data_IF_096888018232
#
_entry.id   IF_096888018232
#
_cell.length_a   1.000
_cell.length_b   1.000
_cell.length_c   1.000
_cell.angle_alpha   90.00
_cell.angle_beta   90.00
_cell.angle_gamma   90.00
#
_symmetry.space_group_name_H-M   'P 1'
#
loop_
_entity.id
_entity.type
_entity.pdbx_description
1 polymer ?
#
# COMPACT_ATOMS: atom_id res chain seq x y z
N UNK A 1 26.64 28.63 26.20
CA UNK A 1 26.61 29.87 26.70
C UNK A 1 27.91 30.01 27.84
N UNK A 2 28.36 28.74 28.45
CA UNK A 2 29.54 28.51 29.57
C UNK A 2 30.95 29.59 28.48
N UNK A 3 30.93 28.37 27.75
CA UNK A 3 32.27 28.42 26.86
C UNK A 3 32.72 29.54 26.30
N UNK A 4 31.47 30.39 26.04
CA UNK A 4 31.50 31.59 25.07
C UNK A 4 31.66 32.96 26.23
N UNK A 5 31.22 32.36 27.57
CA UNK A 5 30.97 33.51 28.51
C UNK A 5 32.51 33.26 28.89
N UNK A 6 33.62 32.41 28.89
CA UNK A 6 34.83 32.46 29.57
C UNK A 6 35.30 32.78 28.42
N UNK A 7 35.61 32.64 27.00
CA UNK A 7 36.20 33.17 25.84
C UNK A 7 36.08 34.54 25.97
N UNK A 8 34.75 34.76 26.40
CA UNK A 8 34.60 36.26 26.27
C UNK A 8 35.45 37.03 27.43
N UNK A 9 35.66 36.59 28.94
CA UNK A 9 36.66 36.95 29.88
C UNK A 9 37.92 36.91 29.83
N UNK A 10 38.51 35.67 28.67
CA UNK A 10 40.05 35.44 28.25
C UNK A 10 40.50 36.51 27.79
N UNK A 11 40.06 37.07 26.15
CA UNK A 11 40.00 37.78 25.58
C UNK A 11 40.22 39.37 26.10
N UNK A 12 38.94 39.98 27.05
CA UNK A 12 39.25 40.90 27.43
C UNK A 12 40.54 41.20 28.22
N UNK A 13 40.83 40.10 28.87
CA UNK A 13 41.92 40.05 29.84
C UNK A 13 43.01 40.20 29.04
N UNK A 14 43.43 39.46 28.23
CA UNK A 14 44.30 39.74 26.92
C UNK A 14 44.22 40.76 26.47
N UNK A 15 43.30 41.53 25.86
CA UNK A 15 43.09 43.02 25.30
C UNK A 15 44.00 43.90 26.19
N UNK A 16 43.04 44.07 27.73
CA UNK A 16 43.69 44.85 29.06
C UNK A 16 45.05 44.48 29.24
N UNK A 17 45.80 43.59 28.85
CA UNK A 17 47.58 43.97 29.32
C UNK A 17 48.39 44.09 28.22
N UNK A 18 47.61 43.65 27.25
CA UNK A 18 48.27 44.31 25.65
C UNK A 18 48.13 45.76 25.63
N UNK A 19 47.11 46.64 25.71
CA UNK A 19 47.30 47.61 26.01
C UNK A 19 48.23 48.44 27.39
N UNK A 20 48.12 47.64 28.32
CA UNK A 20 49.08 48.06 29.51
C UNK A 20 50.96 47.90 28.65
N UNK A 21 50.75 47.08 27.80
CA UNK A 21 52.63 46.48 27.11
C UNK A 21 52.84 47.43 25.95
N UNK A 22 51.63 47.94 25.86
CA UNK A 22 51.53 49.30 24.64
C UNK A 22 51.94 50.48 25.42
N UNK A 23 51.82 51.20 26.78
CA UNK A 23 51.43 52.13 27.27
C UNK A 23 53.05 51.98 27.53
N UNK A 24 53.44 50.77 28.21
CA UNK A 24 54.63 50.95 29.01
C UNK A 24 56.13 50.72 28.28
N UNK A 25 55.61 50.44 26.70
CA UNK A 25 56.68 50.34 25.26
C UNK A 25 56.99 51.83 24.76
N UNK A 26 55.55 52.45 25.08
CA UNK A 26 55.57 54.17 24.63
C UNK A 26 56.68 55.06 25.59
N UNK A 27 56.19 54.37 27.17
CA UNK A 27 57.34 55.64 28.35
C UNK A 27 58.77 55.04 28.04
N UNK A 28 58.66 53.67 27.39
CA UNK A 28 60.48 53.31 27.31
C UNK A 28 61.09 53.58 26.74
N UNK A 29 60.04 54.20 25.70
CA UNK A 29 60.58 54.40 23.93
C UNK A 29 61.21 56.14 24.51
N UNK A 30 60.20 56.60 25.02
CA UNK A 30 60.13 58.37 25.34
C UNK A 30 61.43 58.13 26.42
N UNK A 31 61.57 57.19 27.12
CA UNK A 31 62.92 57.57 28.23
C UNK A 31 64.28 57.30 27.55
N UNK A 32 64.38 56.36 26.58
CA UNK A 32 65.55 56.62 25.57
C UNK A 32 65.52 57.57 24.30
N UNK A 33 64.44 58.41 24.27
CA UNK A 33 64.94 59.64 23.61
C UNK A 33 65.41 60.25 24.04
N UNK A 34 64.98 60.17 25.56
CA UNK A 34 65.19 61.53 26.36
C UNK A 34 66.79 61.31 26.90
N UNK A 35 67.58 60.21 26.77
CA UNK A 35 69.06 59.77 27.22
C UNK A 35 69.94 59.94 25.39
N UNK A 36 69.12 59.81 24.14
CA UNK A 36 69.65 60.24 23.20
C UNK A 36 69.68 62.12 23.24
N UNK A 37 69.09 62.60 23.81
CA UNK A 37 69.51 64.05 23.52
C UNK A 37 70.12 64.98 25.12
N UNK A 38 70.62 64.16 25.95
CA UNK A 38 71.29 64.54 26.43
C UNK A 38 72.96 64.15 26.33
N UNK A 39 73.02 62.84 25.93
CA UNK A 39 74.26 62.50 24.91
C UNK A 39 74.52 63.83 24.35
N UNK A 40 73.24 63.86 23.12
CA UNK A 40 73.74 64.93 22.10
C UNK A 40 74.00 66.31 22.09
N UNK A 41 73.69 66.84 23.46
CA UNK A 41 74.55 67.89 23.74
C UNK A 41 75.51 68.17 23.85
N UNK A 42 76.37 67.29 23.40
CA UNK A 42 78.01 67.23 23.28
C UNK A 42 78.62 67.16 21.99
N UNK A 43 77.94 67.83 21.25
CA UNK A 43 78.19 67.83 19.78
C UNK A 43 77.44 68.37 18.73
N UNK A 44 77.88 69.78 18.93
CA UNK A 44 77.74 70.86 17.73
C UNK A 44 78.30 72.44 18.24
N UNK A 45 79.43 72.41 17.40
CA UNK A 45 79.83 74.00 16.95
C UNK A 45 82.05 73.32 17.20
N UNK A 46 82.51 73.43 16.09
CA UNK A 46 84.03 73.25 16.13
C UNK A 46 84.74 74.34 16.85
N UNK A 47 85.97 74.00 16.63
CA UNK A 47 87.05 74.92 17.04
C UNK A 47 87.37 75.47 18.40
N UNK A 48 88.85 74.99 18.47
CA UNK A 48 89.12 76.25 19.32
C UNK A 48 89.73 75.65 21.00
N UNK A 49 90.72 75.75 21.73
CA UNK A 49 91.08 75.01 22.50
C UNK A 49 91.22 76.07 24.17
N UNK A 50 91.71 75.74 25.31
CA UNK A 50 90.71 75.81 26.19
C UNK A 50 90.29 76.93 27.58
N UNK A 51 89.53 76.90 27.63
CA UNK A 51 89.33 78.19 28.91
C UNK A 51 88.61 77.21 29.82
N UNK A 52 88.94 77.19 30.93
CA UNK A 52 88.65 77.05 32.38
C UNK A 52 87.43 77.35 33.01
N UNK A 53 86.02 76.50 33.50
CA UNK A 53 85.10 77.25 33.96
C UNK A 53 83.38 76.29 34.02
N UNK A 54 83.63 75.12 34.13
CA UNK A 54 82.74 74.26 34.61
C UNK A 54 82.74 74.05 35.64
N UNK A 55 82.13 74.83 36.69
CA UNK A 55 82.05 74.29 38.44
C UNK A 55 81.91 73.01 38.53
N UNK A 56 82.93 72.41 39.55
CA UNK A 56 83.06 70.87 39.44
C UNK A 56 81.65 70.11 40.35
N UNK A 57 81.07 71.01 40.43
CA UNK A 57 79.44 70.75 41.49
C UNK A 57 78.58 70.77 39.56
N UNK A 58 78.38 71.42 38.61
CA UNK A 58 78.14 71.34 37.61
C UNK A 58 78.00 69.73 36.87
N UNK A 59 79.74 69.47 36.75
CA UNK A 59 79.66 68.18 35.90
C UNK A 59 79.50 67.02 36.98
N UNK A 60 79.60 67.29 37.87
CA UNK A 60 78.74 65.99 39.07
C UNK A 60 76.99 65.79 39.34
N UNK A 61 76.63 67.53 39.08
CA UNK A 61 75.34 67.30 38.66
C UNK A 61 74.85 66.44 37.40
N UNK A 62 75.57 66.82 36.29
CA UNK A 62 75.29 65.78 35.19
C UNK A 62 75.07 64.55 35.16
N UNK A 63 76.69 64.35 35.94
CA UNK A 63 76.82 62.60 35.86
C UNK A 63 75.93 62.18 37.24
N UNK A 64 74.84 62.75 38.02
CA UNK A 64 74.04 62.02 39.08
C UNK A 64 72.61 62.21 38.19
N UNK A 65 72.68 63.17 37.05
CA UNK A 65 71.56 63.16 36.56
C UNK A 65 71.57 62.33 35.13
N UNK A 66 72.39 61.69 34.70
CA UNK A 66 72.41 60.63 33.73
C UNK A 66 72.81 59.19 34.38
N UNK A 67 73.11 59.23 36.00
CA UNK A 67 72.86 58.23 36.22
C UNK A 67 71.10 57.86 36.77
N UNK A 68 70.70 59.06 37.08
CA UNK A 68 69.27 58.76 37.14
C UNK A 68 68.17 58.45 36.50
N UNK A 69 68.29 58.88 35.24
CA UNK A 69 67.92 58.91 34.00
C UNK A 69 68.23 57.27 33.22
N UNK A 70 69.68 56.69 33.94
CA UNK A 70 69.65 54.94 33.28
C UNK A 70 68.98 54.26 34.28
N UNK A 71 68.66 54.42 35.78
CA UNK A 71 68.04 53.89 36.54
C UNK A 71 66.51 54.20 36.16
N UNK A 72 66.09 54.97 35.49
CA UNK A 72 64.54 55.22 35.40
C UNK A 72 64.90 54.19 33.74
N UNK A 73 65.52 54.55 33.20
CA UNK A 73 65.40 53.33 31.91
C UNK A 73 65.27 51.98 31.95
N UNK A 74 66.03 51.29 33.42
CA UNK A 74 66.17 49.85 33.07
C UNK A 74 64.74 50.02 34.11
N UNK A 75 64.56 50.78 35.01
CA UNK A 75 62.99 50.35 35.61
C UNK A 75 61.65 50.48 34.86
N UNK A 76 62.10 51.19 33.76
CA UNK A 76 61.11 51.26 32.75
C UNK A 76 60.67 50.05 31.90
N UNK A 77 62.31 49.10 31.39
CA UNK A 77 62.65 48.15 31.15
C UNK A 77 62.17 46.94 31.72
N UNK A 78 62.32 47.10 32.59
CA UNK A 78 62.00 45.91 33.47
C UNK A 78 60.38 45.77 33.61
N UNK A 79 59.82 47.19 33.39
CA UNK A 79 58.44 47.00 33.34
C UNK A 79 57.56 46.74 32.58
N UNK A 80 58.43 46.92 31.19
CA UNK A 80 57.89 46.68 29.66
C UNK A 80 58.27 44.99 29.56
N UNK A 81 58.93 44.65 30.09
CA UNK A 81 59.48 42.86 30.25
C UNK A 81 58.49 42.26 30.96
N UNK A 82 58.32 42.67 31.93
CA UNK A 82 57.15 41.86 32.87
C UNK A 82 55.41 42.06 32.24
N UNK A 83 55.48 43.42 31.43
CA UNK A 83 54.13 43.35 31.02
C UNK A 83 53.75 42.47 30.05
N UNK A 84 54.69 42.64 28.74
CA UNK A 84 54.81 41.43 27.73
C UNK A 84 54.99 40.09 28.37
N UNK A 85 55.63 39.84 28.93
CA UNK A 85 55.03 38.17 29.66
C UNK A 85 54.01 38.07 30.36
N UNK A 86 52.87 38.87 31.16
CA UNK A 86 52.31 39.01 30.67
C UNK A 86 51.13 38.86 29.79
N UNK A 87 51.24 39.95 28.70
CA UNK A 87 50.84 40.04 27.36
C UNK A 87 50.76 38.67 26.84
N UNK A 88 51.65 37.82 27.05
CA UNK A 88 52.36 36.51 26.59
C UNK A 88 51.36 35.65 26.47
N UNK A 89 51.51 35.80 27.94
CA UNK A 89 50.56 34.45 29.01
C UNK A 89 49.25 34.98 28.55
N UNK A 90 48.68 35.87 28.68
CA UNK A 90 47.05 36.13 28.56
C UNK A 90 46.39 35.90 26.96
N UNK A 91 47.77 35.93 25.79
CA UNK A 91 47.27 35.90 24.89
C UNK A 91 47.40 34.27 24.53
N UNK A 92 48.37 33.31 24.96
CA UNK A 92 48.03 32.24 25.16
C UNK A 92 46.75 31.16 25.59
N UNK A 93 46.40 32.08 27.00
CA UNK A 93 45.41 31.34 27.39
C UNK A 93 44.13 31.48 26.38
N UNK A 94 43.91 32.89 25.56
CA UNK A 94 42.94 33.19 24.57
C UNK A 94 43.12 31.86 23.64
N UNK A 95 44.23 31.95 23.07
CA UNK A 95 44.31 30.91 22.09
C UNK A 95 44.09 29.93 22.51
N UNK A 96 44.10 29.00 23.87
CA UNK A 96 43.16 27.76 24.12
C UNK A 96 42.42 27.19 24.59
N UNK A 97 41.62 28.39 24.73
CA UNK A 97 40.13 28.84 25.55
C UNK A 97 39.61 28.98 24.18
N UNK A 98 40.20 29.68 22.75
CA UNK A 98 39.26 29.84 21.43
C UNK A 98 39.33 28.40 20.63
N UNK A 99 40.77 27.78 20.76
CA UNK A 99 40.64 26.15 20.16
C UNK A 99 39.68 25.42 20.53
N UNK A 100 39.49 25.67 21.55
CA UNK A 100 38.80 24.54 22.47
C UNK A 100 37.26 25.12 22.87
N UNK A 101 36.62 26.21 22.57
CA UNK A 101 35.87 26.82 22.51
C UNK A 101 35.44 26.82 20.96
N UNK A 102 36.37 26.33 19.82
CA UNK A 102 35.53 26.12 18.37
C UNK A 102 35.61 24.36 18.20
N UNK A 103 36.30 23.97 18.87
CA UNK A 103 36.34 22.35 18.95
C UNK A 103 34.38 21.84 19.52
N UNK A 104 34.64 22.53 20.74
CA UNK A 104 33.29 22.57 21.37
C UNK A 104 32.13 22.77 20.56
N UNK A 105 31.84 24.15 20.04
CA UNK A 105 30.83 24.25 19.29
C UNK A 105 30.54 23.36 17.72
N UNK A 106 32.13 22.65 16.91
CA UNK A 106 31.96 22.06 15.86
C UNK A 106 31.04 20.62 16.57
N UNK A 107 32.49 20.17 17.63
CA UNK A 107 31.12 18.74 18.11
C UNK A 107 29.70 18.96 18.58
N UNK A 108 29.10 20.03 18.81
CA UNK A 108 27.52 20.11 19.23
C UNK A 108 27.31 19.85 17.70
N UNK A 109 27.13 20.88 16.96
CA UNK A 109 26.56 20.97 15.92
C UNK A 109 26.82 19.97 15.13
N UNK A 110 28.03 19.47 14.84
CA UNK A 110 28.25 18.08 14.00
C UNK A 110 27.88 16.98 14.49
N UNK A 111 27.72 16.12 15.93
CA UNK A 111 28.03 15.19 16.36
C UNK A 111 26.95 14.83 17.55
N UNK A 112 26.97 15.92 18.44
CA UNK A 112 26.17 15.82 19.56
C UNK A 112 24.02 16.00 18.83
N UNK A 113 23.75 17.30 18.08
CA UNK A 113 22.70 17.62 17.40
C UNK A 113 21.90 16.18 16.71
N UNK A 114 22.77 15.83 15.68
CA UNK A 114 22.34 14.30 15.20
C UNK A 114 22.41 13.30 16.56
N UNK A 115 23.10 13.26 17.64
CA UNK A 115 22.70 12.46 18.35
C UNK A 115 21.14 12.52 19.29
N UNK A 116 21.02 13.45 19.40
CA UNK A 116 20.11 13.97 20.22
C UNK A 116 18.57 14.08 19.18
N UNK A 117 18.70 14.30 18.19
CA UNK A 117 17.59 13.80 16.98
C UNK A 117 17.60 11.75 17.22
N UNK A 118 18.14 11.18 17.10
CA UNK A 118 18.08 10.27 16.95
C UNK A 118 17.38 9.36 18.28
N UNK A 119 18.19 9.90 19.65
CA UNK A 119 17.21 9.61 20.57
C UNK A 119 15.67 10.37 21.01
N UNK A 120 15.69 11.11 19.91
CA UNK A 120 14.01 11.59 19.68
C UNK A 120 13.21 10.60 19.00
N UNK A 121 13.94 10.25 17.88
CA UNK A 121 13.38 8.97 17.16
C UNK A 121 13.27 7.54 17.99
N UNK A 122 13.95 7.90 18.73
CA UNK A 122 14.27 5.89 19.23
C UNK A 122 12.96 5.30 19.56
N UNK A 123 12.92 4.48 18.50
CA UNK A 123 11.38 3.19 18.73
C UNK A 123 10.66 3.46 17.71
N UNK A 124 10.55 4.87 17.13
CA UNK A 124 8.75 5.84 16.89
C UNK A 124 8.60 4.52 15.34
N UNK A 125 9.67 4.92 14.67
CA UNK A 125 9.45 3.99 13.20
C UNK A 125 8.78 2.69 13.36
N UNK A 126 10.08 1.98 14.20
CA UNK A 126 9.57 0.62 14.84
C UNK A 126 7.91 0.30 15.26
N UNK A 127 7.52 1.72 16.10
CA UNK A 127 6.47 1.12 16.80
C UNK A 127 5.20 0.86 15.51
N UNK A 128 5.55 2.72 14.82
CA UNK A 128 4.76 2.76 13.55
C UNK A 128 4.83 1.66 12.77
N UNK A 129 5.98 1.23 12.03
CA UNK A 129 5.94 -0.49 11.13
C UNK A 129 5.17 -1.35 11.50
N UNK A 130 5.01 -1.46 13.02
CA UNK A 130 4.70 -2.99 13.95
C UNK A 130 2.84 -2.40 13.58
N UNK A 131 2.39 -0.95 13.84
CA UNK A 131 1.36 -1.06 13.71
C UNK A 131 0.62 -1.05 12.79
N UNK A 132 1.29 -0.87 11.77
CA UNK A 132 0.86 -0.67 10.03
C UNK A 132 0.99 -2.45 9.33
N UNK A 133 1.93 -3.23 9.84
CA UNK A 133 2.07 -4.28 9.93
C UNK A 133 0.79 -5.17 10.57
N UNK A 134 0.50 -4.80 11.31
CA UNK A 134 -0.65 -5.32 12.27
C UNK A 134 -1.77 -5.24 11.91
N UNK A 135 -2.40 -3.93 10.67
CA UNK A 135 -3.19 -3.57 10.03
C UNK A 135 -2.91 -4.24 8.64
N UNK A 136 -2.31 -4.38 7.79
CA UNK A 136 -1.94 -5.04 6.61
C UNK A 136 -2.46 -6.83 6.77
N UNK A 137 -1.86 -7.33 8.28
CA UNK A 137 -2.05 -8.89 7.93
C UNK A 137 -3.51 -8.83 8.64
N UNK A 138 -4.45 -7.90 9.52
CA UNK A 138 -5.73 -7.76 9.60
C UNK A 138 -6.36 -8.10 7.93
N UNK A 139 -5.78 -6.78 7.56
CA UNK A 139 -6.57 -7.04 5.96
C UNK A 139 -6.60 -8.06 5.06
N UNK A 140 -5.06 -8.30 4.97
CA UNK A 140 -5.07 -9.74 4.37
C UNK A 140 -5.34 -10.69 4.69
N UNK A 141 -5.78 -11.25 5.75
CA UNK A 141 -6.16 -12.23 6.43
C UNK A 141 -7.94 -12.53 6.18
N UNK A 142 -8.52 -11.21 6.53
CA UNK A 142 -9.46 -11.04 5.85
C UNK A 142 -9.65 -11.07 4.41
N UNK A 143 -9.19 -10.74 3.66
CA UNK A 143 -9.23 -10.79 2.45
C UNK A 143 -9.18 -12.17 2.02
N UNK A 144 -8.29 -13.35 2.92
CA UNK A 144 -8.43 -14.80 2.86
C UNK A 144 -9.37 -15.62 2.81
N UNK A 145 -9.99 -15.06 4.44
CA UNK A 145 -11.26 -15.41 4.44
C UNK A 145 -12.42 -15.47 3.64
N UNK A 146 -12.39 -13.89 2.72
CA UNK A 146 -13.23 -13.46 1.77
C UNK A 146 -13.38 -14.76 0.87
N UNK A 147 -12.30 -14.78 0.30
CA UNK A 147 -12.20 -15.36 -0.77
C UNK A 147 -12.51 -16.82 -0.30
N UNK A 148 -11.95 -17.52 0.62
CA UNK A 148 -12.26 -18.95 0.56
C UNK A 148 -13.96 -19.03 0.79
N UNK A 149 -14.60 -18.07 1.79
CA UNK A 149 -16.06 -17.72 1.09
C UNK A 149 -16.65 -17.88 0.48
N UNK A 150 -16.10 -17.31 -0.43
CA UNK A 150 -16.61 -17.13 -2.23
C UNK A 150 -16.07 -18.12 -3.20
N UNK A 151 -15.17 -18.92 -2.68
CA UNK A 151 -14.58 -20.69 -2.95
C UNK A 151 -15.54 -21.31 -3.02
N UNK A 152 -16.28 -21.66 -1.74
CA UNK A 152 -17.13 -22.44 -1.41
C UNK A 152 -18.48 -22.11 -1.72
N UNK A 153 -19.28 -21.17 -2.71
CA UNK A 153 -19.94 -20.44 -2.93
C UNK A 153 -19.62 -20.90 -4.53
N UNK A 154 -18.88 -20.39 -4.83
CA UNK A 154 -18.28 -21.12 -6.20
C UNK A 154 -19.11 -22.43 -6.49
N UNK A 155 -18.69 -23.68 -5.95
CA UNK A 155 -18.24 -24.92 -5.68
C UNK A 155 -20.03 -25.29 -5.75
N UNK A 156 -20.69 -24.81 -4.81
CA UNK A 156 -22.34 -24.58 -4.63
C UNK A 156 -22.82 -24.03 -5.92
N UNK A 157 -22.35 -22.86 -6.69
CA UNK A 157 -22.99 -22.89 -7.95
C UNK A 157 -22.88 -24.31 -8.66
N UNK A 158 -21.33 -24.48 -9.31
CA UNK A 158 -21.37 -25.73 -10.20
C UNK A 158 -21.43 -26.83 -9.54
N UNK A 159 -22.11 -26.75 -8.63
CA UNK A 159 -22.56 -28.25 -7.96
C UNK A 159 -23.99 -28.15 -8.40
N UNK A 160 -24.87 -27.60 -8.52
CA UNK A 160 -26.33 -27.35 -9.55
C UNK A 160 -26.62 -28.56 -10.14
N UNK A 161 -27.34 -29.55 -9.78
CA UNK A 161 -27.61 -30.83 -10.62
C UNK A 161 -28.97 -30.71 -10.86
N UNK A 162 -30.08 -30.29 -11.62
CA UNK A 162 -31.39 -30.63 -11.73
C UNK A 162 -31.69 -32.07 -11.79
N UNK A 163 -30.94 -33.16 -12.49
CA UNK A 163 -31.19 -33.98 -12.37
C UNK A 163 -31.00 -35.19 -11.06
N UNK A 164 -29.82 -34.33 -10.62
CA UNK A 164 -29.73 -35.39 -8.87
C UNK A 164 -30.74 -34.95 -7.85
N UNK A 165 -31.18 -33.65 -8.02
CA UNK A 165 -32.04 -33.36 -6.78
C UNK A 165 -33.88 -33.50 -7.61
N UNK A 166 -33.75 -34.10 -8.64
CA UNK A 166 -35.00 -34.82 -8.89
C UNK A 166 -34.67 -36.17 -8.42
N UNK A 167 -33.89 -36.90 -8.53
CA UNK A 167 -33.81 -38.10 -7.94
C UNK A 167 -33.33 -38.20 -6.37
N UNK A 168 -33.57 -37.18 -6.05
CA UNK A 168 -33.06 -37.17 -4.52
C UNK A 168 -34.98 -37.19 -4.01
N UNK A 169 -35.17 -36.64 -4.91
CA UNK A 169 -36.89 -35.95 -4.66
C UNK A 169 -37.88 -37.29 -4.55
N UNK A 170 -37.75 -38.19 -5.85
CA UNK A 170 -38.15 -39.66 -5.89
C UNK A 170 -37.33 -40.46 -4.86
N UNK A 171 -36.70 -40.61 -4.55
CA UNK A 171 -35.93 -41.21 -3.35
C UNK A 171 -36.80 -40.91 -2.11
N UNK A 172 -36.88 -39.52 -2.59
CA UNK A 172 -37.33 -38.91 -0.74
C UNK A 172 -38.95 -39.75 -0.02
N UNK A 173 -39.25 -39.70 -1.78
CA UNK A 173 -41.40 -39.86 -1.49
C UNK A 173 -41.66 -41.56 -2.21
N UNK A 174 -40.57 -42.67 -1.78
CA UNK A 174 -40.94 -44.18 -2.51
C UNK A 174 -42.51 -43.73 -2.84
N UNK A 175 -43.22 -43.88 -1.32
CA UNK A 175 -44.77 -44.22 -1.44
C UNK A 175 -45.37 -43.40 -2.78
N UNK A 176 -45.08 -42.46 -2.89
CA UNK A 176 -45.68 -41.32 -4.14
C UNK A 176 -45.28 -41.68 -5.38
N UNK A 177 -43.98 -42.62 -5.65
CA UNK A 177 -43.75 -42.33 -7.04
C UNK A 177 -43.14 -43.64 -7.18
N UNK A 178 -43.12 -44.59 -6.38
CA UNK A 178 -43.01 -46.26 -6.89
C UNK A 178 -43.86 -47.05 -7.67
N UNK A 179 -43.58 -47.60 -9.02
CA UNK A 179 -45.08 -47.87 -9.45
C UNK A 179 -45.67 -48.87 -8.85
N UNK A 180 -47.06 -49.02 -8.90
CA UNK A 180 -48.15 -50.22 -8.47
C UNK A 180 -47.41 -51.49 -9.42
N UNK A 181 -47.93 -52.19 -8.58
CA UNK A 181 -48.19 -53.93 -9.14
C UNK A 181 -49.12 -53.99 -10.51
N UNK A 182 -48.04 -54.37 -11.28
CA UNK A 182 -48.84 -55.15 -12.76
C UNK A 182 -50.35 -55.63 -12.60
N UNK A 183 -51.53 -55.49 -13.20
CA UNK A 183 -52.35 -56.08 -13.21
C UNK A 183 -52.63 -57.03 -13.54
N UNK A 184 -53.06 -58.02 -12.96
CA UNK A 184 -53.30 -59.43 -13.57
C UNK A 184 -54.46 -59.83 -13.79
N UNK A 185 -54.84 -60.76 -14.69
CA UNK A 185 -56.35 -61.53 -15.33
C UNK A 185 -56.96 -61.76 -14.28
N UNK A 186 -57.92 -61.77 -13.63
CA UNK A 186 -59.00 -62.23 -12.84
C UNK A 186 -59.77 -63.52 -13.49
N UNK A 187 -59.70 -64.73 -13.38
CA UNK A 187 -60.37 -65.54 -13.63
C UNK A 187 -61.79 -65.24 -12.95
N UNK A 188 -63.10 -65.15 -14.48
CA UNK A 188 -64.22 -65.28 -13.33
C UNK A 188 -64.65 -66.94 -13.24
N UNK A 189 -65.37 -67.31 -11.89
CA UNK A 189 -65.96 -68.79 -12.25
C UNK A 189 -65.03 -69.59 -12.20
N UNK A 190 -64.23 -69.89 -12.00
CA UNK A 190 -63.11 -70.99 -12.33
C UNK A 190 -62.52 -71.11 -13.68
N UNK A 191 -62.33 -69.86 -14.32
CA UNK A 191 -62.34 -69.85 -16.18
C UNK A 191 -60.53 -70.43 -15.47
N UNK A 192 -60.25 -71.46 -16.88
CA UNK A 192 -58.82 -72.02 -16.41
C UNK A 192 -58.27 -71.26 -17.58
N UNK A 193 -58.19 -70.98 -18.84
CA UNK A 193 -57.43 -70.25 -19.86
C UNK A 193 -57.37 -68.44 -19.92
N UNK A 194 -55.86 -68.53 -19.66
CA UNK A 194 -55.25 -67.03 -19.08
C UNK A 194 -54.75 -66.20 -20.13
N UNK A 195 -54.80 -67.07 -21.60
CA UNK A 195 -54.29 -66.33 -22.53
C UNK A 195 -55.15 -66.62 -23.75
N UNK A 196 -54.69 -65.74 -24.94
CA UNK A 196 -55.69 -65.79 -26.29
C UNK A 196 -55.35 -66.91 -26.51
N UNK A 197 -56.84 -67.27 -27.11
CA UNK A 197 -57.32 -68.40 -27.87
C UNK A 197 -57.59 -68.43 -28.79
N UNK A 198 -56.91 -68.78 -30.07
CA UNK A 198 -57.30 -68.34 -31.94
C UNK A 198 -58.04 -69.92 -32.22
N UNK A 199 -58.56 -70.09 -31.88
CA UNK A 199 -59.71 -71.10 -32.85
C UNK A 199 -60.13 -70.69 -33.95
N UNK A 200 -60.10 -71.72 -35.30
CA UNK A 200 -60.80 -71.23 -36.78
C UNK A 200 -61.46 -70.62 -37.01
N UNK A 201 -62.77 -70.71 -35.33
CA UNK A 201 -63.64 -69.67 -35.58
C UNK A 201 -64.00 -68.10 -35.30
N UNK A 202 -62.91 -67.68 -34.24
CA UNK A 202 -62.08 -66.72 -34.39
C UNK A 202 -60.92 -65.57 -35.10
N UNK A 203 -60.27 -66.99 -35.48
CA UNK A 203 -59.05 -66.21 -36.13
C UNK A 203 -59.21 -65.47 -37.46
N UNK A 204 -59.95 -65.47 -37.81
CA UNK A 204 -60.37 -64.18 -38.70
C UNK A 204 -60.60 -62.70 -38.63
N UNK A 205 -61.05 -62.93 -37.31
CA UNK A 205 -61.52 -61.80 -36.95
C UNK A 205 -60.14 -61.27 -35.64
N UNK A 206 -59.32 -61.89 -35.34
CA UNK A 206 -58.20 -61.26 -34.53
C UNK A 206 -56.90 -61.31 -35.27
N UNK A 207 -56.49 -61.83 -36.63
CA UNK A 207 -56.30 -60.97 -38.09
C UNK A 207 -56.51 -60.09 -38.16
N UNK A 208 -57.32 -59.38 -38.72
CA UNK A 208 -58.07 -58.51 -38.57
C UNK A 208 -57.95 -57.38 -38.16
N UNK A 209 -58.14 -58.02 -36.40
CA UNK A 209 -57.65 -56.48 -35.35
C UNK A 209 -56.33 -56.68 -35.02
N UNK A 210 -55.47 -57.81 -35.63
CA UNK A 210 -53.78 -57.32 -35.40
C UNK A 210 -53.28 -55.96 -36.58
N UNK A 211 -54.55 -56.38 -37.98
CA UNK A 211 -53.63 -55.28 -38.98
C UNK A 211 -54.20 -54.52 -38.92
N UNK A 212 -55.51 -54.24 -38.35
CA UNK A 212 -55.75 -52.67 -38.19
C UNK A 212 -54.79 -52.12 -36.47
N UNK A 213 -54.49 -53.09 -35.72
CA UNK A 213 -53.98 -52.46 -34.57
C UNK A 213 -52.51 -51.76 -35.25
N UNK A 214 -52.04 -52.93 -35.95
CA UNK A 214 -50.16 -52.63 -36.63
C UNK A 214 -50.68 -51.32 -37.73
N UNK A 215 -51.38 -51.11 -38.60
CA UNK A 215 -51.76 -49.89 -39.16
C UNK A 215 -51.72 -49.01 -38.61
N UNK A 216 -52.46 -49.05 -37.08
CA UNK A 216 -52.54 -47.29 -36.19
C UNK A 216 -51.26 -47.17 -36.00
N UNK A 217 -50.61 -48.47 -35.21
CA UNK A 217 -49.37 -48.51 -34.34
C UNK A 217 -48.58 -47.48 -35.36
N UNK A 218 -48.28 -47.47 -36.70
CA UNK A 218 -47.27 -47.45 -37.52
C UNK A 218 -48.00 -45.61 -37.96
N UNK A 219 -49.13 -45.38 -38.01
CA UNK A 219 -49.62 -43.73 -37.61
C UNK A 219 -49.41 -43.01 -36.79
N UNK A 220 -49.23 -43.53 -35.63
CA UNK A 220 -49.28 -42.92 -34.77
C UNK A 220 -47.76 -42.62 -34.02
N UNK A 221 -46.61 -44.03 -34.66
CA UNK A 221 -45.23 -43.76 -34.22
C UNK A 221 -44.82 -42.56 -35.40
N UNK A 222 -45.49 -42.19 -35.97
CA UNK A 222 -44.84 -41.00 -37.76
C UNK A 222 -45.29 -39.89 -36.88
N UNK A 223 -46.58 -39.48 -36.14
CA UNK A 223 -47.03 -38.59 -35.48
C UNK A 223 -46.10 -38.28 -34.04
N UNK A 224 -46.10 -39.38 -33.31
CA UNK A 224 -45.39 -38.89 -32.40
C UNK A 224 -43.68 -38.69 -32.61
N UNK A 225 -43.06 -39.04 -33.50
CA UNK A 225 -42.03 -38.67 -33.66
C UNK A 225 -41.56 -36.68 -34.58
N UNK A 226 -42.68 -36.57 -35.04
CA UNK A 226 -43.38 -35.28 -35.63
C UNK A 226 -43.50 -34.38 -33.90
N UNK A 227 -43.68 -34.62 -33.45
CA UNK A 227 -43.91 -34.12 -32.08
C UNK A 227 -43.20 -33.93 -31.43
N UNK A 228 -41.78 -34.67 -31.15
CA UNK A 228 -40.69 -35.12 -30.11
C UNK A 228 -39.71 -34.30 -30.91
N UNK A 229 -40.00 -33.94 -32.94
CA UNK A 229 -38.86 -32.88 -33.45
C UNK A 229 -38.95 -31.79 -32.64
N UNK A 230 -40.77 -31.15 -32.73
CA UNK A 230 -40.85 -30.29 -32.39
C UNK A 230 -40.58 -29.35 -30.98
N UNK A 231 -41.03 -30.61 -30.14
CA UNK A 231 -40.94 -30.29 -28.95
C UNK A 231 -39.22 -30.05 -28.54
N UNK A 232 -38.54 -30.77 -29.24
CA UNK A 232 -36.97 -30.81 -28.71
C UNK A 232 -36.33 -29.74 -29.07
N UNK A 233 -36.77 -29.31 -30.81
CA UNK A 233 -36.23 -27.76 -31.34
C UNK A 233 -36.84 -26.84 -30.22
N UNK A 234 -37.63 -26.82 -30.11
CA UNK A 234 -38.34 -25.76 -28.64
C UNK A 234 -37.52 -25.76 -27.49
N UNK A 235 -37.34 -26.94 -27.13
CA UNK A 235 -36.69 -27.39 -26.10
C UNK A 235 -35.10 -26.86 -25.70
N UNK A 236 -34.64 -27.13 -27.32
CA UNK A 236 -33.30 -26.27 -27.03
C UNK A 236 -33.03 -24.68 -27.50
N UNK A 237 -34.29 -24.44 -28.42
CA UNK A 237 -34.56 -23.10 -28.32
C UNK A 237 -34.50 -22.57 -27.08
N UNK A 238 -35.33 -22.89 -25.68
CA UNK A 238 -35.41 -22.31 -24.89
C UNK A 238 -34.04 -22.40 -24.09
N UNK A 239 -33.48 -23.50 -24.02
CA UNK A 239 -32.07 -23.56 -23.42
C UNK A 239 -31.12 -22.66 -23.81
N UNK A 240 -30.92 -22.35 -25.13
CA UNK A 240 -29.82 -21.06 -25.75
C UNK A 240 -30.46 -19.99 -25.45
N UNK A 241 -31.91 -19.42 -24.74
CA UNK A 241 -31.80 -18.43 -24.56
C UNK A 241 -31.99 -18.29 -22.48
N UNK A 242 -31.89 -19.36 -22.11
CA UNK A 242 -31.10 -19.25 -20.51
C UNK A 242 -29.76 -19.39 -20.29
N UNK A 243 -28.87 -20.04 -21.53
CA UNK A 243 -27.33 -20.26 -21.24
C UNK A 243 -26.83 -18.46 -21.46
N UNK A 244 -27.04 -17.82 -20.70
CA UNK A 244 -26.24 -17.19 -21.09
C UNK A 244 -25.39 -16.00 -20.46
N UNK A 245 -24.36 -15.67 -20.61
CA UNK A 245 -22.82 -15.16 -19.74
C UNK A 245 -22.70 -14.01 -19.38
N UNK A 246 -24.54 -13.94 -18.61
CA UNK A 246 -24.63 -12.12 -18.42
C UNK A 246 -24.33 -11.85 -16.73
N UNK A 247 -23.32 -12.57 -16.24
CA UNK A 247 -22.87 -12.07 -14.91
C UNK A 247 -21.90 -11.62 -14.35
N UNK A 248 -20.69 -11.32 -15.63
CA UNK A 248 -19.69 -10.67 -15.12
C UNK A 248 -19.98 -9.35 -15.14
N UNK A 249 -19.71 -8.56 -13.55
CA UNK A 249 -19.91 -6.95 -13.80
C UNK A 249 -18.69 -6.18 -13.39
N UNK A 250 -17.14 -6.64 -13.90
CA UNK A 250 -16.02 -6.46 -14.19
C UNK A 250 -15.90 -4.53 -14.34
N UNK A 251 -17.08 -4.58 -15.93
CA UNK A 251 -16.45 -3.40 -15.89
C UNK A 251 -17.24 -2.07 -15.65
N UNK A 252 -18.61 -2.32 -14.72
CA UNK A 252 -18.80 -1.69 -13.48
C UNK A 252 -17.31 -1.32 -12.68
N UNK A 253 -16.91 -2.14 -11.99
CA UNK A 253 -15.67 -1.23 -11.49
C UNK A 253 -14.29 -0.49 -11.81
N UNK A 254 -14.83 -0.24 -13.44
CA UNK A 254 -14.15 0.67 -13.78
C UNK A 254 -13.84 1.87 -13.72
N UNK A 255 -12.73 2.53 -12.55
CA UNK A 255 -12.63 3.61 -12.24
C UNK A 255 -11.66 4.52 -13.16
N UNK A 256 -11.88 5.90 -13.78
CA UNK A 256 -11.66 7.02 -14.56
C UNK A 256 -10.95 7.24 -13.27
N UNK A 257 -9.62 7.74 -13.70
CA UNK A 257 -8.78 8.43 -12.72
C UNK A 257 -9.48 10.37 -12.31
N UNK A 258 -9.92 10.58 -13.89
CA UNK A 258 -10.60 11.49 -13.66
C UNK A 258 -11.52 11.97 -12.87
N UNK A 259 -11.44 13.17 -12.23
CA UNK A 259 -12.68 13.79 -11.27
C UNK A 259 -13.83 14.21 -12.27
N UNK A 260 -13.89 14.17 -13.21
CA UNK A 260 -14.94 14.70 -14.62
C UNK A 260 -15.80 13.49 -15.09
N UNK A 261 -17.48 13.97 -14.22
CA UNK A 261 -18.30 13.26 -15.01
C UNK A 261 -18.39 11.93 -15.93
N UNK A 262 -18.25 10.60 -14.90
CA UNK A 262 -19.00 9.65 -15.99
C UNK A 262 -20.67 9.89 -16.07
N UNK A 263 -20.41 10.24 -17.12
CA UNK A 263 -22.07 9.67 -18.30
C UNK A 263 -21.76 8.30 -18.37
N UNK A 264 -22.25 7.33 -17.45
CA UNK A 264 -22.06 5.79 -17.85
C UNK A 264 -22.62 5.80 -19.04
N UNK A 265 -22.17 5.47 -20.26
CA UNK A 265 -21.82 5.19 -21.01
C UNK A 265 -22.15 3.27 -21.67
N UNK A 266 -22.26 2.85 -20.37
CA UNK A 266 -22.51 0.93 -20.09
C UNK A 266 -23.75 0.59 -20.54
N UNK A 267 -24.43 1.22 -21.91
CA UNK A 267 -25.96 1.11 -21.91
C UNK A 267 -25.95 0.74 -23.41
N UNK A 268 -24.81 0.58 -24.01
CA UNK A 268 -25.35 0.05 -25.81
C UNK A 268 -25.33 -1.20 -25.69
N UNK A 269 -26.46 -2.20 -25.55
CA UNK A 269 -26.70 -3.12 -26.54
C UNK A 269 -27.96 -4.01 -24.98
N UNK A 270 -27.10 -4.60 -24.24
CA UNK A 270 -27.69 -5.84 -23.27
C UNK A 270 -28.62 -5.64 -22.37
N UNK A 271 -28.74 -3.82 -21.69
CA UNK A 271 -29.52 -3.87 -20.98
C UNK A 271 -30.58 -2.55 -20.59
N UNK A 272 -30.77 -1.92 -22.42
CA UNK A 272 -31.44 -1.50 -23.05
C UNK A 272 -33.16 -1.71 -22.91
N UNK A 273 -33.76 -1.09 -21.65
CA UNK A 273 -35.37 -1.45 -21.34
C UNK A 273 -36.41 -2.03 -22.21
N UNK A 274 -35.80 -1.62 -23.40
CA UNK A 274 -36.76 -2.00 -24.45
C UNK A 274 -36.66 -3.49 -25.06
N UNK A 275 -35.43 -3.59 -25.19
CA UNK A 275 -35.06 -4.88 -25.76
C UNK A 275 -34.88 -5.92 -25.01
N UNK A 276 -34.71 -5.79 -23.79
CA UNK A 276 -34.87 -6.59 -22.71
C UNK A 276 -36.53 -7.14 -22.00
N UNK A 277 -38.05 -6.14 -22.81
CA UNK A 277 -38.84 -6.38 -22.56
C UNK A 277 -39.09 -7.38 -24.06
N UNK A 278 -38.83 -7.08 -24.89
CA UNK A 278 -39.08 -7.75 -26.04
C UNK A 278 -38.04 -9.57 -25.97
N UNK A 279 -37.57 -9.45 -25.61
CA UNK A 279 -36.70 -11.05 -25.14
C UNK A 279 -37.82 -11.67 -24.31
N UNK A 280 -37.83 -10.89 -22.93
CA UNK A 280 -39.11 -11.80 -22.05
C UNK A 280 -40.11 -11.92 -22.97
N UNK A 281 -40.66 -11.62 -23.72
CA UNK A 281 -42.22 -11.18 -24.12
C UNK A 281 -41.71 -12.64 -25.43
N UNK A 282 -40.45 -12.79 -26.12
CA UNK A 282 -40.55 -13.61 -27.02
C UNK A 282 -40.17 -15.05 -26.27
N UNK A 283 -39.19 -15.39 -25.00
CA UNK A 283 -39.36 -16.30 -23.94
C UNK A 283 -40.52 -16.94 -23.73
N UNK A 284 -41.45 -16.16 -23.04
CA UNK A 284 -42.70 -16.36 -22.82
C UNK A 284 -43.64 -16.73 -24.11
N UNK A 285 -43.43 -16.63 -25.25
CA UNK A 285 -44.44 -17.19 -26.37
C UNK A 285 -43.37 -18.03 -26.58
N UNK A 286 -42.23 -18.65 -26.26
CA UNK A 286 -41.70 -20.05 -26.67
C UNK A 286 -42.00 -21.07 -25.78
N UNK A 287 -42.13 -20.83 -24.38
CA UNK A 287 -42.33 -21.41 -23.27
C UNK A 287 -43.91 -21.79 -23.13
N UNK A 288 -44.67 -21.20 -23.46
CA UNK A 288 -46.22 -21.24 -23.54
C UNK A 288 -46.61 -22.37 -25.01
N UNK A 289 -45.50 -22.01 -26.05
CA UNK A 289 -45.49 -22.68 -27.45
C UNK A 289 -45.06 -24.49 -26.63
N UNK A 290 -43.64 -24.26 -25.87
CA UNK A 290 -42.80 -25.83 -25.59
C UNK A 290 -44.50 -26.18 -25.09
N UNK A 291 -44.99 -25.83 -23.74
CA UNK A 291 -45.98 -26.40 -23.07
C UNK A 291 -47.03 -27.27 -23.74
N UNK A 292 -48.03 -26.78 -24.66
CA UNK A 292 -48.41 -27.08 -26.01
C UNK A 292 -48.11 -28.19 -26.44
N UNK A 293 -46.75 -28.26 -26.99
CA UNK A 293 -46.27 -29.55 -27.72
C UNK A 293 -46.02 -30.64 -26.78
N UNK A 294 -46.29 -30.46 -25.36
CA UNK A 294 -44.74 -31.07 -24.63
C UNK A 294 -45.96 -32.60 -25.30
N UNK A 295 -45.09 -33.59 -24.47
CA UNK A 295 -45.40 -34.68 -23.83
C UNK A 295 -46.77 -35.00 -23.26
N UNK A 296 -46.49 -34.08 -22.00
CA UNK A 296 -47.31 -34.06 -20.81
C UNK A 296 -48.73 -33.21 -21.40
N UNK A 297 -48.92 -32.41 -22.29
CA UNK A 297 -50.25 -31.80 -22.89
C UNK A 297 -50.80 -33.18 -23.88
N UNK A 298 -49.87 -33.95 -24.95
CA UNK A 298 -50.09 -34.83 -25.58
C UNK A 298 -50.22 -35.92 -24.76
N UNK A 299 -50.92 -36.20 -23.52
CA UNK A 299 -51.14 -36.95 -23.00
C UNK A 299 -52.40 -38.19 -23.28
N UNK A 300 -53.24 -37.25 -24.78
CA UNK A 300 -54.34 -37.86 -25.12
C UNK A 300 -53.59 -38.76 -26.45
N UNK A 301 -52.34 -38.45 -27.01
CA UNK A 301 -51.80 -39.17 -27.92
C UNK A 301 -50.87 -40.40 -27.42
N UNK A 302 -49.98 -39.96 -26.15
CA UNK A 302 -49.06 -40.53 -25.86
C UNK A 302 -49.86 -41.76 -24.51
N UNK A 303 -50.65 -41.76 -24.48
CA UNK A 303 -51.08 -42.98 -23.32
C UNK A 303 -51.61 -44.31 -23.79
N UNK A 304 -51.24 -44.26 -25.44
CA UNK A 304 -51.56 -45.37 -26.22
C UNK A 304 -49.43 -46.21 -26.30
N UNK A 305 -48.79 -45.29 -25.62
CA UNK A 305 -47.90 -46.10 -26.23
C UNK A 305 -47.00 -46.16 -24.57
N UNK A 306 -46.56 -47.47 -24.16
CA UNK A 306 -45.60 -47.58 -22.91
C UNK A 306 -44.31 -47.18 -23.45
N UNK A 307 -43.20 -46.63 -23.28
CA UNK A 307 -41.76 -46.98 -23.51
C UNK A 307 -41.33 -48.08 -23.13
N UNK A 308 -41.03 -48.86 -23.90
CA UNK A 308 -40.21 -49.93 -23.57
C UNK A 308 -41.32 -51.20 -23.74
N UNK A 309 -40.41 -51.89 -24.40
CA UNK A 309 -41.06 -53.39 -25.12
C UNK A 309 -42.19 -54.24 -25.70
N UNK A 310 -42.23 -55.11 -26.51
CA UNK A 310 -43.50 -54.93 -27.33
C UNK A 310 -44.23 -56.33 -26.63
N UNK A 311 -45.08 -55.83 -26.13
CA UNK A 311 -46.23 -56.99 -25.17
C UNK A 311 -46.79 -57.55 -26.39
N UNK A 312 -46.14 -58.33 -27.17
CA UNK A 312 -46.82 -58.98 -28.57
C UNK A 312 -45.51 -59.65 -28.57
N UNK A 313 -45.14 -61.19 -27.95
CA UNK A 313 -44.23 -61.96 -28.88
C UNK A 313 -45.08 -63.64 -28.18
#
# INVERSE_FOLDING_TARGET
MKLLNELYTVMKTYHMYHAETISAETKLREAERQEGRVKGVSGTGGGVEPVFGLRIEERHQRRNAARKMEKMREKRKAKYSENKLKTVKARNEYLLTLEATNASVFKYYIHDLPDIIDCCDLGYHSTLSRALRTYLSAELSLEASRRAGLEVLEGAVEGLDPARDRQRLLDLYPTAFCPPQNFSFQAHMGDTVAQITSQPQVQSELSLRLTQLQTRLASLKIENEEVKKTWGATLTTLQDMTVLDDFDVSQSFTHSPSSESVKSSVSDGYLNKPSLAKRRANQQETELFYFSVSPADNLHHNSLFCYGEPLIS
#
